data_IF_442898677958
#
_entry.id   IF_442898677958
#
_cell.length_a   1.000
_cell.length_b   1.000
_cell.length_c   1.000
_cell.angle_alpha   90.00
_cell.angle_beta   90.00
_cell.angle_gamma   90.00
#
_symmetry.space_group_name_H-M   'P 1'
#
loop_
_entity.id
_entity.type
_entity.pdbx_description
1 polymer ?
#
# COMPACT_ATOMS: atom_id res chain seq x y z
N UNK A 1 -18.56 18.90 -30.19
CA UNK A 1 -18.61 17.85 -29.61
C UNK A 1 -17.57 17.18 -28.94
N UNK A 2 -18.17 17.17 -27.56
CA UNK A 2 -16.90 16.83 -26.48
C UNK A 2 -16.34 15.70 -26.78
N UNK A 3 -15.11 15.08 -27.25
CA UNK A 3 -14.64 14.22 -27.44
C UNK A 3 -14.24 13.53 -26.20
N UNK A 4 -15.40 12.55 -25.80
CA UNK A 4 -14.79 11.58 -24.76
C UNK A 4 -14.29 10.11 -25.17
N UNK A 5 -12.55 10.47 -25.57
CA UNK A 5 -11.54 9.65 -25.69
C UNK A 5 -12.39 8.76 -24.40
N UNK A 6 -12.34 6.98 -25.03
CA UNK A 6 -12.44 6.24 -24.27
C UNK A 6 -11.24 6.01 -23.09
N UNK A 7 -10.94 6.32 -21.66
CA UNK A 7 -9.66 5.91 -21.15
C UNK A 7 -9.41 4.78 -21.22
N UNK A 8 -8.00 4.38 -21.77
CA UNK A 8 -7.75 3.41 -22.53
C UNK A 8 -7.46 2.59 -21.08
N UNK A 9 -7.40 0.95 -20.70
CA UNK A 9 -7.49 0.37 -19.75
C UNK A 9 -5.77 0.10 -19.30
N UNK A 10 -5.33 0.68 -19.32
CA UNK A 10 -3.61 0.67 -19.31
C UNK A 10 -3.58 2.24 -18.86
N UNK A 11 -3.99 2.93 -18.56
CA UNK A 11 -4.07 3.77 -17.61
C UNK A 11 -4.57 3.65 -16.32
N UNK A 12 -6.03 3.02 -15.99
CA UNK A 12 -6.26 2.76 -15.24
C UNK A 12 -5.21 1.65 -14.64
N UNK A 13 -5.41 0.66 -15.26
CA UNK A 13 -3.81 -0.40 -14.38
C UNK A 13 -2.89 0.24 -14.08
N UNK A 14 -2.30 1.03 -14.80
CA UNK A 14 -0.87 1.88 -14.21
C UNK A 14 -1.46 2.23 -12.99
N UNK A 15 -2.48 3.33 -12.95
CA UNK A 15 -2.71 4.30 -11.48
C UNK A 15 -2.92 3.51 -10.43
N UNK A 16 -4.01 2.48 -10.66
CA UNK A 16 -4.15 1.23 -9.45
C UNK A 16 -2.80 0.60 -9.02
N UNK A 17 -1.99 0.23 -9.66
CA UNK A 17 -0.55 -0.19 -9.63
C UNK A 17 0.23 0.86 -8.93
N UNK A 18 0.27 1.99 -9.12
CA UNK A 18 0.89 3.08 -8.26
C UNK A 18 0.49 3.41 -7.12
N UNK A 19 -0.89 3.49 -6.82
CA UNK A 19 -1.81 3.13 -5.80
C UNK A 19 -1.28 2.31 -4.63
N UNK A 20 -1.08 0.63 -5.15
CA UNK A 20 -0.82 0.12 -4.36
C UNK A 20 0.75 -0.25 -3.77
N UNK A 21 1.28 0.43 -4.91
CA UNK A 21 2.96 0.50 -4.64
C UNK A 21 3.13 1.13 -3.34
N UNK A 22 2.67 2.86 -3.66
CA UNK A 22 2.69 3.72 -2.52
C UNK A 22 2.22 3.10 -1.20
N UNK A 23 0.77 2.32 -0.97
CA UNK A 23 0.67 2.28 0.37
C UNK A 23 1.00 0.56 0.87
N UNK A 24 2.38 -0.14 -0.02
CA UNK A 24 3.10 -1.20 0.13
C UNK A 24 4.14 -0.39 0.88
N UNK A 25 5.07 0.95 -0.24
CA UNK A 25 5.77 1.97 0.54
C UNK A 25 5.82 2.29 1.73
N UNK A 26 4.62 2.70 1.98
CA UNK A 26 3.86 3.44 3.53
C UNK A 26 4.15 2.31 4.42
N UNK A 27 3.47 0.98 4.28
CA UNK A 27 3.48 0.15 5.11
C UNK A 27 4.51 -0.39 5.92
N UNK A 28 5.54 -0.62 4.51
CA UNK A 28 6.65 -1.46 4.83
C UNK A 28 7.68 -0.59 5.68
N UNK A 29 7.55 0.97 5.30
CA UNK A 29 8.13 2.28 6.19
C UNK A 29 7.99 2.19 7.36
N UNK A 30 6.22 2.15 7.79
CA UNK A 30 5.83 2.47 8.79
C UNK A 30 6.26 1.03 9.77
N UNK A 31 6.20 -0.50 9.29
CA UNK A 31 6.52 -1.49 9.93
C UNK A 31 8.01 -1.38 10.34
N UNK A 32 8.97 -0.95 9.37
CA UNK A 32 10.24 -0.63 9.57
C UNK A 32 9.93 0.40 11.30
N UNK A 33 9.93 1.14 11.28
CA UNK A 33 9.54 2.20 12.20
C UNK A 33 9.29 1.72 13.40
N UNK A 34 7.82 0.93 13.66
CA UNK A 34 7.67 0.78 14.77
C UNK A 34 8.34 -1.00 15.69
N UNK A 35 8.51 -1.61 14.11
CA UNK A 35 9.21 -2.62 14.39
C UNK A 35 11.23 -2.02 14.71
N UNK A 36 11.41 -1.32 14.84
CA UNK A 36 12.91 -0.35 14.96
C UNK A 36 12.78 0.04 16.24
N UNK A 37 11.47 0.58 16.68
CA UNK A 37 10.95 1.35 18.28
C UNK A 37 10.62 0.26 19.40
N UNK A 38 10.47 -0.78 19.00
CA UNK A 38 9.89 -2.14 19.84
C UNK A 38 11.18 -2.88 19.96
N UNK A 39 11.96 -3.01 18.83
CA UNK A 39 13.07 -3.61 19.10
C UNK A 39 14.04 -3.10 19.86
N UNK A 40 14.29 -1.30 19.78
CA UNK A 40 15.06 -0.80 20.74
C UNK A 40 14.79 -0.68 22.61
N UNK A 41 13.37 -0.79 22.55
CA UNK A 41 12.72 -0.72 23.89
C UNK A 41 12.81 -2.76 24.39
N UNK A 42 12.91 -3.32 23.46
CA UNK A 42 12.91 -4.89 24.22
C UNK A 42 13.83 -5.47 24.15
N UNK A 43 15.59 -4.84 23.39
CA UNK A 43 16.78 -5.62 23.02
C UNK A 43 16.67 -6.44 22.17
N UNK A 44 15.77 -6.71 21.31
CA UNK A 44 15.98 -7.62 20.13
C UNK A 44 15.62 -6.58 18.66
N UNK A 45 16.41 -6.25 18.26
CA UNK A 45 16.29 -5.28 17.04
C UNK A 45 16.13 -5.84 15.76
N UNK A 46 16.72 -6.89 15.54
CA UNK A 46 16.66 -7.57 14.02
C UNK A 46 15.31 -8.25 13.85
N UNK A 47 15.26 -9.10 15.34
CA UNK A 47 13.68 -9.49 15.59
C UNK A 47 12.49 -8.57 14.79
N UNK A 48 12.42 -7.80 15.88
CA UNK A 48 10.91 -6.97 15.95
C UNK A 48 11.02 -5.88 14.59
N UNK A 49 12.29 -5.80 13.68
CA UNK A 49 12.49 -4.71 12.56
C UNK A 49 12.03 -5.86 11.39
N UNK A 50 12.43 -7.28 11.06
CA UNK A 50 11.90 -8.13 10.34
C UNK A 50 10.58 -8.72 10.75
N UNK A 51 9.83 -8.59 11.95
CA UNK A 51 8.80 -8.79 11.96
C UNK A 51 7.71 -7.34 11.81
N UNK A 52 8.25 -6.61 12.40
CA UNK A 52 7.31 -4.90 11.41
C UNK A 52 7.73 -4.32 10.22
N UNK A 53 8.78 -4.98 9.87
CA UNK A 53 8.44 -5.21 7.98
C UNK A 53 7.42 -5.74 7.28
N UNK A 54 7.60 -7.21 7.68
CA UNK A 54 6.80 -7.89 6.90
C UNK A 54 5.58 -7.53 7.49
N UNK A 55 4.33 -7.45 8.93
CA UNK A 55 3.52 -7.06 9.13
C UNK A 55 3.25 -5.28 8.07
N UNK A 56 4.09 -4.92 8.17
CA UNK A 56 4.09 -3.12 7.41
C UNK A 56 3.74 -3.43 6.39
N UNK A 57 4.52 -4.34 5.38
CA UNK A 57 4.04 -4.81 4.61
C UNK A 57 2.58 -5.25 3.98
N UNK A 58 2.22 -6.32 5.15
CA UNK A 58 1.38 -7.35 4.65
C UNK A 58 0.17 -5.82 4.84
N UNK A 59 0.08 -5.57 5.68
CA UNK A 59 -1.07 -4.43 5.93
C UNK A 59 -0.91 -3.26 4.98
N UNK A 60 0.06 -2.64 4.18
CA UNK A 60 0.33 -1.65 3.09
C UNK A 60 -0.33 -2.28 1.95
N UNK A 61 -0.30 -3.56 1.86
CA UNK A 61 -0.55 -3.99 0.14
C UNK A 61 -2.30 -4.29 0.79
N UNK A 62 -2.38 -4.63 1.61
CA UNK A 62 -4.50 -5.27 1.95
C UNK A 62 -4.88 -3.83 1.88
N UNK A 63 -4.21 -2.88 2.59
CA UNK A 63 -4.97 -1.64 2.61
C UNK A 63 -5.13 -0.61 0.61
N UNK A 64 -3.82 -1.24 -0.06
CA UNK A 64 -3.62 -1.05 -1.09
C UNK A 64 -4.74 -1.64 -2.18
N UNK A 65 -5.02 -2.52 -1.96
CA UNK A 65 -5.96 -3.57 -2.59
C UNK A 65 -7.15 -2.92 -1.90
N UNK A 66 -7.62 -2.84 -0.75
CA UNK A 66 -8.98 -2.49 -0.63
C UNK A 66 -9.96 -0.89 -1.04
N UNK A 67 -8.30 -0.38 -1.18
CA UNK A 67 -8.59 0.82 -1.42
C UNK A 67 -8.51 1.11 -2.73
N UNK A 68 -8.11 0.26 -3.57
CA UNK A 68 -8.14 0.54 -5.27
C UNK A 68 -9.33 -0.28 -5.60
N UNK A 69 -10.33 -1.45 -4.79
CA UNK A 69 -11.50 -2.32 -5.22
C UNK A 69 -12.31 -0.53 -4.47
N UNK A 70 -12.40 -0.51 -3.58
CA UNK A 70 -13.90 0.39 -3.16
C UNK A 70 -13.67 1.81 -4.63
N UNK A 71 -12.67 2.11 -4.47
CA UNK A 71 -12.45 3.46 -5.59
C UNK A 71 -12.89 2.76 -7.26
N UNK A 72 -12.63 1.62 -7.46
CA UNK A 72 -13.82 0.98 -8.37
C UNK A 72 -14.84 0.86 -8.36
N UNK A 73 -15.54 0.61 -7.31
CA UNK A 73 -17.47 0.55 -6.63
C UNK A 73 -17.39 1.89 -6.89
N UNK A 74 -16.60 2.93 -6.35
CA UNK A 74 -17.64 4.17 -6.78
C UNK A 74 -17.51 4.56 -8.32
N UNK A 75 -16.73 4.22 -8.88
CA UNK A 75 -16.75 4.77 -10.46
C UNK A 75 -17.57 4.21 -11.49
N UNK A 76 -18.87 3.47 -10.62
CA UNK A 76 -19.49 2.60 -11.62
C UNK A 76 -21.16 3.05 -11.16
N UNK A 77 -21.74 4.48 -11.72
CA UNK A 77 -22.92 4.87 -11.57
C UNK A 77 -23.68 4.68 -13.09
#
# INVERSE_FOLDING_TARGET
MNEHAPKTPTEDAAHTGRWIGLSLAIGAGLGVAFGAMIGALTGHLALAVGLGTSFGSGIGVMLGVVLAVARSRHRNP
#
